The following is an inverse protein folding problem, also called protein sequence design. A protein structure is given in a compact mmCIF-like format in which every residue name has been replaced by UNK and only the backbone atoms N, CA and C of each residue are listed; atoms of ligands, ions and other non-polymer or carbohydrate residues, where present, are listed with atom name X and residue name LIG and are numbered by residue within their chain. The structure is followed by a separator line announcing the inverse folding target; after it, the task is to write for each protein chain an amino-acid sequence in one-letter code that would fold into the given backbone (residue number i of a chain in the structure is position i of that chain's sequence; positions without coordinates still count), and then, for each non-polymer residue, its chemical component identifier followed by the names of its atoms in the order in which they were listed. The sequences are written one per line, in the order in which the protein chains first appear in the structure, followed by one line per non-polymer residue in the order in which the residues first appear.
data_IF_817460613729
#
_entry.id   IF_817460613729
#
_cell.length_a   1.000
_cell.length_b   1.000
_cell.length_c   1.000
_cell.angle_alpha   90.00
_cell.angle_beta   90.00
_cell.angle_gamma   90.00
#
_symmetry.space_group_name_H-M   'P 1'
#
loop_
_entity.id
_entity.type
_entity.pdbx_description
1 polymer ?
#
# COMPACT_ATOMS: atom_id res chain seq x y z
N UNK A 1 13.90 10.63 -2.75
CA UNK A 1 13.52 9.78 -3.97
C UNK A 1 11.91 10.47 -3.77
N UNK A 2 11.51 10.70 -5.18
CA UNK A 2 10.20 11.08 -5.60
C UNK A 2 9.44 9.80 -5.69
N UNK A 3 7.77 9.99 -4.69
CA UNK A 3 6.97 9.12 -5.10
C UNK A 3 5.59 10.17 -5.46
N UNK A 4 4.78 9.08 -5.41
CA UNK A 4 3.49 9.71 -6.32
C UNK A 4 2.31 8.65 -5.29
N UNK A 5 1.01 9.53 -4.98
CA UNK A 5 -0.13 8.99 -4.48
C UNK A 5 -0.92 8.87 -5.10
N UNK A 6 -2.39 8.35 -5.32
CA UNK A 6 -3.38 9.05 -6.18
C UNK A 6 -4.72 9.00 -5.12
N UNK A 7 -5.53 9.96 -4.99
CA UNK A 7 -6.57 9.88 -4.34
C UNK A 7 -7.68 10.88 -5.01
N UNK A 8 -9.02 10.76 -4.95
CA UNK A 8 -10.07 11.92 -4.96
C UNK A 8 -9.98 13.24 -4.06
N UNK A 9 -8.89 13.57 -4.22
CA UNK A 9 -8.76 14.74 -3.28
C UNK A 9 -6.98 15.43 -3.27
N UNK A 10 -7.10 16.50 -2.91
CA UNK A 10 -5.31 17.35 -3.27
C UNK A 10 -5.29 16.96 -1.96
N UNK A 11 -3.89 16.24 -1.38
CA UNK A 11 -3.38 16.07 -0.55
C UNK A 11 -2.03 16.80 -0.40
N UNK A 12 -2.02 17.75 0.14
CA UNK A 12 -0.75 19.30 0.62
C UNK A 12 -0.15 18.14 2.28
N UNK A 13 -0.64 17.89 3.12
CA UNK A 13 -0.02 17.40 3.79
C UNK A 13 -0.61 15.80 4.39
N UNK A 14 0.48 15.52 3.89
CA UNK A 14 0.10 13.66 4.23
C UNK A 14 -0.13 13.07 5.45
N UNK A 15 -1.02 12.30 5.96
CA UNK A 15 -1.12 11.51 7.16
C UNK A 15 -0.82 10.21 6.72
N UNK A 16 -0.95 9.59 8.02
CA UNK A 16 -1.13 7.93 7.83
C UNK A 16 -2.32 7.49 8.83
N UNK A 17 -3.12 8.58 9.16
CA UNK A 17 -4.04 8.10 10.32
C UNK A 17 -5.98 8.48 9.12
N UNK A 18 -6.09 9.20 8.10
CA UNK A 18 -7.21 9.12 7.09
C UNK A 18 -7.36 8.31 5.98
N UNK A 19 -6.25 6.72 6.20
CA UNK A 19 -6.42 6.17 5.17
C UNK A 19 -7.79 4.51 5.83
N UNK A 20 -8.10 3.48 5.01
CA UNK A 20 -8.52 2.88 5.45
C UNK A 20 -7.96 1.53 6.37
N UNK A 21 -8.53 0.84 7.32
CA UNK A 21 -7.65 0.10 8.37
C UNK A 21 -7.32 -0.75 7.78
N UNK A 22 -8.33 -2.19 6.97
CA UNK A 22 -8.05 -3.04 6.59
C UNK A 22 -7.41 -3.26 4.99
N UNK A 23 -6.39 -2.85 5.09
CA UNK A 23 -5.67 -2.73 3.54
C UNK A 23 -4.33 -3.74 3.89
N UNK A 24 -3.85 -4.03 2.82
CA UNK A 24 -2.48 -4.99 2.30
C UNK A 24 -1.46 -4.86 3.05
N UNK A 25 -1.30 -3.56 3.37
CA UNK A 25 -0.09 -3.24 4.90
C UNK A 25 -1.03 -2.37 6.01
N UNK A 26 -2.01 -2.72 6.41
CA UNK A 26 -3.22 -1.61 7.25
C UNK A 26 -2.88 -0.06 7.13
N UNK A 27 -3.47 0.60 8.00
CA UNK A 27 -3.41 2.01 8.07
C UNK A 27 -2.39 2.60 7.55
N UNK A 28 -2.37 3.03 6.58
CA UNK A 28 -1.07 3.90 6.79
C UNK A 28 -1.32 5.29 4.98
N UNK A 29 -0.17 5.66 4.64
CA UNK A 29 -0.09 6.18 3.77
C UNK A 29 0.19 5.89 2.33
N UNK A 30 -0.06 5.24 1.66
CA UNK A 30 -0.07 4.44 0.26
C UNK A 30 0.55 5.28 -0.47
N UNK A 31 1.94 5.40 -1.11
CA UNK A 31 3.13 6.15 -2.14
C UNK A 31 3.76 4.79 -3.05
N UNK A 32 3.93 5.26 -4.26
CA UNK A 32 4.65 4.16 -4.99
C UNK A 32 5.89 5.23 -6.04
N UNK A 33 6.82 4.23 -6.33
CA UNK A 33 7.62 5.16 -7.42
C UNK A 33 7.39 5.47 -8.60
N UNK A 34 6.72 4.39 -9.13
CA UNK A 34 5.98 4.31 -10.26
C UNK A 34 4.62 5.08 -10.53
N UNK A 35 5.36 6.28 -11.26
CA UNK A 35 4.33 7.14 -11.72
C UNK A 35 3.10 6.27 -12.42
N UNK A 36 3.28 5.71 -13.53
CA UNK A 36 2.35 5.16 -14.36
C UNK A 36 1.36 4.09 -13.41
N UNK A 37 1.84 3.96 -12.57
CA UNK A 37 1.25 2.50 -11.60
C UNK A 37 0.16 3.64 -10.78
N UNK A 38 0.43 4.66 -10.47
CA UNK A 38 -0.46 5.69 -9.71
C UNK A 38 -1.57 5.92 -10.34
N UNK A 39 -0.85 6.47 -11.61
CA UNK A 39 -1.67 7.36 -12.99
C UNK A 39 -3.08 6.10 -13.22
N UNK A 40 -2.39 5.03 -13.18
CA UNK A 40 -3.48 3.53 -13.36
C UNK A 40 -4.67 3.93 -12.57
N UNK A 41 -4.04 3.83 -11.36
CA UNK A 41 -4.75 3.56 -10.05
C UNK A 41 -5.47 4.54 -10.32
N UNK A 42 -5.74 6.03 -10.24
CA UNK A 42 -6.27 7.36 -10.45
C UNK A 42 -7.66 7.07 -11.38
N UNK A 43 -7.63 6.56 -11.99
CA UNK A 43 -8.73 5.95 -13.19
C UNK A 43 -9.63 5.10 -12.41
N UNK A 44 -9.33 4.64 -11.54
CA UNK A 44 -10.67 4.35 -10.32
C UNK A 44 -11.34 5.26 -10.04
N UNK A 45 -11.04 6.58 -9.20
CA UNK A 45 -12.07 8.03 -9.04
C UNK A 45 -12.42 8.44 -10.31
N UNK A 46 -12.12 8.56 -11.22
CA UNK A 46 -12.61 8.95 -12.02
C UNK A 46 -13.78 7.99 -12.84
N UNK A 47 -13.39 6.75 -13.05
CA UNK A 47 -14.84 5.85 -13.12
C UNK A 47 -15.96 5.90 -12.11
N UNK A 48 -16.09 6.24 -11.12
CA UNK A 48 -17.23 7.08 -10.12
C UNK A 48 -17.13 7.54 -9.82
N UNK A 49 -17.00 8.86 -10.94
CA UNK A 49 -17.40 10.22 -10.91
C UNK A 49 -17.07 11.65 -10.07
N UNK A 50 -15.97 10.85 -9.55
CA UNK A 50 -14.89 11.59 -8.57
C UNK A 50 -13.68 12.33 -9.15
N UNK A 51 -13.04 13.62 -9.18
CA UNK A 51 -11.88 14.07 -8.86
C UNK A 51 -11.24 12.93 -9.20
N UNK A 52 -9.60 12.89 -9.60
CA UNK A 52 -8.61 12.43 -9.43
C UNK A 52 -7.44 13.02 -9.45
N UNK A 53 -6.87 13.24 -8.18
CA UNK A 53 -5.94 13.89 -8.19
C UNK A 53 -4.24 13.19 -8.51
N UNK A 54 -3.56 13.36 -8.51
CA UNK A 54 -1.75 12.80 -8.65
C UNK A 54 -0.75 13.67 -7.85
N UNK A 55 -1.19 13.07 -6.68
CA UNK A 55 0.20 13.67 -5.59
C UNK A 55 1.64 13.20 -5.42
N UNK A 56 2.11 14.24 -5.43
CA UNK A 56 3.61 14.07 -5.57
C UNK A 56 4.70 14.68 -4.77
N UNK A 57 5.46 13.49 -4.16
CA UNK A 57 6.20 14.14 -3.30
C UNK A 57 7.47 13.90 -2.70
N UNK A 58 8.50 14.05 -1.85
CA UNK A 58 9.64 14.14 -2.36
C UNK A 58 10.29 13.43 -0.74
N UNK A 59 10.21 12.16 -0.98
CA UNK A 59 10.85 11.28 0.42
C UNK A 59 12.41 11.47 0.97
N UNK A 60 12.66 11.61 1.47
CA UNK A 60 14.22 11.87 2.02
C UNK A 60 14.64 10.31 1.68
N UNK A 61 15.61 10.03 1.66
CA UNK A 61 16.64 8.67 1.55
C UNK A 61 17.21 8.33 2.68
N UNK A 62 17.24 9.14 4.08
CA UNK A 62 17.65 9.07 5.10
C UNK A 62 17.08 8.02 6.00
N UNK A 63 16.92 6.86 4.94
CA UNK A 63 15.94 5.82 6.12
C UNK A 63 16.39 4.98 7.19
N UNK A 64 17.56 5.28 8.20
CA UNK A 64 18.34 4.90 8.90
C UNK A 64 17.91 5.33 9.94
N UNK A 65 16.80 6.21 10.51
CA UNK A 65 16.06 6.30 11.63
C UNK A 65 14.50 5.37 11.53
N UNK A 66 14.32 5.11 10.98
CA UNK A 66 12.94 4.63 10.49
C UNK A 66 13.16 3.05 10.52
N UNK A 67 12.19 2.59 11.81
CA UNK A 67 11.97 0.86 11.43
C UNK A 67 10.86 0.31 10.05
N UNK A 68 12.06 0.04 9.38
CA UNK A 68 11.55 -0.56 7.93
C UNK A 68 11.36 -1.86 7.87
N UNK A 69 10.29 -2.24 7.18
CA UNK A 69 10.06 -3.98 7.12
C UNK A 69 10.00 -4.43 5.40
N UNK A 70 11.02 -4.54 4.49
CA UNK A 70 10.81 -4.79 3.49
C UNK A 70 10.80 -6.62 2.36
N UNK A 71 9.17 -6.61 2.20
CA UNK A 71 8.93 -7.69 1.39
C UNK A 71 9.23 -7.71 -0.11
N UNK A 72 10.62 -8.24 -0.43
CA UNK A 72 11.03 -8.75 -1.70
C UNK A 72 10.24 -9.58 -2.38
N UNK A 73 9.52 -10.81 -2.05
CA UNK A 73 9.19 -11.71 -2.43
C UNK A 73 7.51 -11.87 -2.14
N UNK A 74 6.71 -12.72 -3.09
CA UNK A 74 4.99 -13.30 -2.52
C UNK A 74 5.26 -14.29 -2.21
N UNK A 75 5.95 -14.27 -0.35
CA UNK A 75 6.45 -15.78 0.30
C UNK A 75 5.69 -15.34 1.04
N UNK A 76 5.51 -16.41 2.22
CA UNK A 76 4.75 -16.88 2.97
C UNK A 76 4.43 -16.13 4.47
N UNK A 77 5.48 -15.49 4.25
CA UNK A 77 5.65 -13.97 5.52
C UNK A 77 4.92 -12.70 4.96
N UNK A 78 5.22 -12.31 3.71
CA UNK A 78 4.19 -11.76 3.25
C UNK A 78 2.51 -11.89 3.27
N UNK A 79 2.35 -13.20 2.81
CA UNK A 79 1.27 -13.76 3.14
C UNK A 79 0.04 -13.51 4.38
N UNK A 80 1.12 -13.78 5.61
CA UNK A 80 0.67 -13.80 6.45
C UNK A 80 0.86 -11.82 7.16
N UNK A 81 1.66 -11.67 6.89
CA UNK A 81 1.62 -10.34 7.21
C UNK A 81 0.00 -8.88 6.09
N UNK A 82 0.15 -9.85 5.10
CA UNK A 82 -1.15 -9.14 4.50
C UNK A 82 -2.26 -9.78 4.81
N UNK A 83 -2.65 -11.11 5.16
CA UNK A 83 -3.61 -11.83 5.78
C UNK A 83 -4.39 -11.13 7.47
N UNK A 84 -2.78 -10.72 8.10
CA UNK A 84 -3.01 -10.38 9.30
C UNK A 84 -3.57 -8.83 9.26
N UNK A 85 -3.28 -7.79 8.42
CA UNK A 85 -3.44 -6.65 8.32
C UNK A 85 -5.30 -7.04 7.92
N UNK A 86 -5.20 -7.39 7.24
CA UNK A 86 -6.83 -7.23 6.54
C UNK A 86 -7.92 -7.49 7.68
N UNK A 87 -7.52 -8.39 8.18
CA UNK A 87 -8.48 -8.11 10.09
C UNK A 87 -8.04 -7.48 10.71
N UNK A 88 -7.30 -6.46 10.50
CA UNK A 88 -6.67 -5.82 11.66
C UNK A 88 -6.03 -5.93 12.70
N UNK A 89 -5.49 -7.42 12.69
CA UNK A 89 -4.84 -7.67 14.02
C UNK A 89 -3.25 -7.47 13.63
N UNK A 90 -2.41 -6.59 13.32
CA UNK A 90 -1.29 -5.81 13.48
C UNK A 90 -1.08 -5.01 14.44
N UNK A 91 -0.41 -5.40 15.43
CA UNK A 91 0.42 -4.46 15.88
C UNK A 91 1.79 -4.37 16.13
N UNK A 92 1.98 -4.01 14.86
CA UNK A 92 3.66 -3.26 14.81
C UNK A 92 4.15 -1.44 14.97
N UNK A 93 5.33 -1.69 15.09
CA UNK A 93 5.95 -0.72 15.01
C UNK A 93 6.65 -0.41 14.21
N UNK A 94 6.50 -0.68 12.75
CA UNK A 94 7.36 -0.49 12.09
C UNK A 94 6.87 1.11 11.32
N UNK A 95 7.80 1.97 11.19
CA UNK A 95 7.53 3.36 10.13
C UNK A 95 7.45 3.16 9.18
N UNK A 96 7.83 2.09 8.12
CA UNK A 96 7.94 2.25 6.65
C UNK A 96 7.55 0.50 6.39
N UNK A 97 6.46 0.33 5.54
CA UNK A 97 6.10 -1.16 4.89
C UNK A 97 6.75 -1.22 3.13
N UNK A 98 7.60 -1.73 2.84
CA UNK A 98 7.66 -1.97 1.57
C UNK A 98 7.65 -3.20 0.72
N UNK A 99 7.16 -3.32 -0.61
CA UNK A 99 6.45 -4.58 -0.79
C UNK A 99 5.62 -4.52 -1.79
N UNK A 100 5.27 -5.44 -2.64
CA UNK A 100 4.45 -5.60 -3.49
C UNK A 100 2.66 -5.88 -3.18
N UNK A 101 1.97 -4.43 -3.63
CA UNK A 101 0.34 -4.64 -3.45
C UNK A 101 0.01 -6.13 -4.10
N UNK A 102 -0.94 -6.83 -2.93
CA UNK A 102 -1.78 -7.82 -4.06
C UNK A 102 -2.81 -7.25 -4.75
N UNK A 103 -2.18 -7.85 -6.34
CA UNK A 103 -3.35 -7.12 -7.46
C UNK A 103 -4.28 -8.66 -7.46
N UNK A 104 -5.27 -8.51 -8.04
CA UNK A 104 -6.31 -9.49 -8.76
C UNK A 104 -6.06 -10.66 -9.10
N UNK A 105 -4.70 -10.40 -9.22
CA UNK A 105 -3.97 -11.71 -10.01
C UNK A 105 -3.62 -12.93 -8.64
N UNK A 106 -3.07 -11.95 -7.56
CA UNK A 106 -2.24 -12.78 -6.65
C UNK A 106 -2.75 -13.30 -5.30
N UNK A 107 -4.43 -12.53 -5.70
CA UNK A 107 -5.51 -12.88 -4.41
C UNK A 107 -6.07 -14.84 -5.03
N UNK A 108 -6.00 -14.90 -6.89
CA UNK A 108 -6.24 -16.00 -7.06
C UNK A 108 -5.26 -17.15 -6.71
N UNK A 109 -4.36 -16.93 -6.21
CA UNK A 109 -3.16 -18.08 -5.89
C UNK A 109 -3.28 -18.03 -4.04
N UNK A 110 -3.84 -17.17 -3.54
CA UNK A 110 -3.68 -17.33 -1.79
C UNK A 110 -4.77 -17.86 -1.57
N UNK A 111 -6.03 -18.01 -2.11
CA UNK A 111 -7.10 -18.64 -1.92
C UNK A 111 -6.70 -20.14 -1.95
N UNK A 112 -6.33 -20.34 -3.32
CA UNK A 112 -5.92 -21.90 -3.64
C UNK A 112 -4.81 -22.45 -2.95
N UNK A 113 -4.38 -21.65 -1.86
CA UNK A 113 -2.90 -22.52 -0.40
C UNK A 113 -4.02 -22.97 0.71
N UNK A 114 -4.74 -22.15 0.96
CA UNK A 114 -5.98 -22.04 2.04
C UNK A 114 -6.77 -23.31 2.12
N UNK A 115 -6.77 -23.58 1.09
CA UNK A 115 -7.29 -24.58 0.75
C UNK A 115 -6.68 -26.44 0.61
N UNK A 116 -5.27 -25.90 0.70
CA UNK A 116 -4.66 -27.50 0.84
C UNK A 116 -3.66 -27.91 2.21
N UNK A 117 -4.30 -27.35 3.22
CA UNK A 117 -4.39 -28.29 4.67
C UNK A 117 -5.02 -28.66 5.55
#
# INVERSE_FOLDING_TARGET
MRVYHSSSVRVEHPDVFHSRKFLDFGQGFYVTTLRDQAIKYAQRFLRRGKPAWLNEYELDDSFVSYNLKEFFCYDEEWLDYVSACRVGNVADDYDIVRGGIANDKVFRTVDLLKFRK
#
